data_IF_857908995142
#
_entry.id   IF_857908995142
#
_cell.length_a   1.000
_cell.length_b   1.000
_cell.length_c   1.000
_cell.angle_alpha   90.00
_cell.angle_beta   90.00
_cell.angle_gamma   90.00
#
_symmetry.space_group_name_H-M   'P 1'
#
loop_
_entity.id
_entity.type
_entity.pdbx_description
1 polymer ?
#
# COMPACT_ATOMS: atom_id res chain seq x y z
N UNK A 1 19.87 -22.54 0.28
CA UNK A 1 19.86 -21.53 0.26
C UNK A 1 19.85 -20.09 -0.77
N UNK A 2 18.72 -20.05 -1.73
CA UNK A 2 18.68 -18.80 -2.79
C UNK A 2 18.89 -17.82 -2.30
N UNK A 3 20.47 -17.04 -2.51
CA UNK A 3 20.60 -15.51 -2.78
C UNK A 3 19.88 -15.14 -3.44
N UNK A 4 18.83 -13.87 -3.52
CA UNK A 4 18.20 -13.60 -4.51
C UNK A 4 18.83 -12.24 -4.98
N UNK A 5 19.68 -12.01 -5.87
CA UNK A 5 20.69 -11.53 -6.18
C UNK A 5 19.96 -10.09 -6.52
N UNK A 6 20.55 -9.05 -5.57
CA UNK A 6 19.99 -7.94 -5.92
C UNK A 6 20.10 -7.07 -7.01
N UNK A 7 18.62 -6.81 -7.93
CA UNK A 7 19.07 -6.32 -8.97
C UNK A 7 19.67 -4.76 -9.11
N UNK A 8 20.80 -4.25 -9.73
CA UNK A 8 22.00 -2.97 -9.86
C UNK A 8 20.48 -2.13 -10.55
N UNK A 9 19.19 -2.38 -10.91
CA UNK A 9 18.39 -1.27 -11.51
C UNK A 9 18.33 0.31 -10.11
N UNK A 10 18.67 1.17 -10.56
CA UNK A 10 18.52 2.43 -9.78
C UNK A 10 17.25 2.72 -9.82
N UNK A 11 16.42 3.26 -8.56
CA UNK A 11 14.97 3.81 -8.80
C UNK A 11 15.17 5.26 -9.34
N UNK A 12 14.15 5.07 -10.22
CA UNK A 12 13.95 6.69 -10.31
C UNK A 12 12.58 7.53 -10.11
N UNK A 13 12.82 8.35 -9.19
CA UNK A 13 11.85 9.14 -8.28
C UNK A 13 10.80 9.82 -9.16
N UNK A 14 9.65 9.65 -8.54
CA UNK A 14 8.42 10.36 -9.63
C UNK A 14 8.03 11.35 -9.04
N UNK A 15 7.71 12.61 -10.15
CA UNK A 15 6.93 13.46 -9.21
C UNK A 15 6.21 13.92 -7.97
N UNK A 16 5.19 12.65 -7.73
CA UNK A 16 4.36 12.40 -6.53
C UNK A 16 5.62 12.38 -5.18
N UNK A 17 6.69 11.80 -4.77
CA UNK A 17 7.16 11.66 -4.41
C UNK A 17 8.15 12.68 -3.94
N UNK A 18 8.19 13.37 -4.26
CA UNK A 18 8.48 15.19 -3.80
C UNK A 18 7.89 15.90 -3.10
N UNK A 19 6.19 15.68 -3.00
CA UNK A 19 5.50 15.79 -2.11
C UNK A 19 5.38 15.57 -0.88
N UNK A 20 5.83 14.11 -0.85
CA UNK A 20 6.24 13.56 0.89
C UNK A 20 7.21 13.60 1.16
N UNK A 21 7.59 13.93 2.49
CA UNK A 21 9.01 13.42 3.23
C UNK A 21 9.21 12.70 3.85
N UNK A 22 10.51 12.56 3.49
CA UNK A 22 11.21 11.43 4.34
C UNK A 22 11.25 11.58 5.71
N UNK A 23 11.63 10.33 6.32
CA UNK A 23 11.93 10.72 7.85
C UNK A 23 12.40 11.38 8.40
N UNK A 24 12.11 12.30 9.21
CA UNK A 24 12.97 13.10 9.87
C UNK A 24 14.49 12.54 10.46
N UNK A 25 15.68 12.48 10.77
CA UNK A 25 16.61 11.57 11.52
C UNK A 25 16.06 11.36 12.96
N UNK A 26 15.67 12.20 13.72
CA UNK A 26 14.99 11.17 15.29
C UNK A 26 14.03 10.32 15.01
N UNK A 27 13.34 9.88 14.05
CA UNK A 27 12.14 8.96 13.69
C UNK A 27 12.18 7.87 12.65
N UNK A 28 13.52 8.35 11.84
CA UNK A 28 13.71 7.28 10.75
C UNK A 28 14.04 6.17 10.71
N UNK A 29 14.47 5.53 12.09
CA UNK A 29 14.55 4.57 12.22
C UNK A 29 13.50 3.57 12.88
N UNK A 30 12.42 4.50 13.87
CA UNK A 30 11.76 4.35 15.01
C UNK A 30 10.27 3.34 14.50
N UNK A 31 10.71 2.17 15.17
CA UNK A 31 9.73 0.92 14.59
C UNK A 31 8.60 0.66 16.10
N UNK A 32 7.85 -0.37 15.87
CA UNK A 32 6.80 -0.36 16.99
C UNK A 32 6.90 -0.77 18.31
N UNK A 33 8.29 -1.22 18.35
CA UNK A 33 8.78 -0.94 20.29
C UNK A 33 9.25 0.13 20.87
N UNK A 34 9.78 0.80 20.03
CA UNK A 34 10.46 2.60 20.17
C UNK A 34 9.63 3.31 21.23
N UNK A 35 9.93 4.10 21.96
CA UNK A 35 8.85 4.96 22.78
C UNK A 35 8.68 6.05 21.88
N UNK A 36 8.99 6.46 20.69
CA UNK A 36 8.75 7.29 19.62
C UNK A 36 8.08 6.89 18.26
N UNK A 37 7.14 5.95 18.96
CA UNK A 37 6.22 4.88 17.91
C UNK A 37 4.87 5.82 16.95
N UNK A 38 4.72 6.44 18.23
CA UNK A 38 3.10 7.35 17.59
C UNK A 38 3.87 8.82 16.90
N UNK A 39 4.94 8.95 17.73
CA UNK A 39 5.23 10.01 16.57
C UNK A 39 5.75 10.02 15.36
N UNK A 40 6.25 9.02 15.18
CA UNK A 40 6.45 8.18 13.53
C UNK A 40 5.14 7.93 12.85
N UNK A 41 4.40 7.43 13.98
CA UNK A 41 2.57 6.76 13.21
C UNK A 41 2.15 8.23 12.65
N UNK A 42 2.09 9.57 13.41
CA UNK A 42 1.50 10.90 13.62
C UNK A 42 2.57 11.31 12.27
N UNK A 43 3.05 10.99 11.72
CA UNK A 43 4.14 11.57 10.71
C UNK A 43 3.76 10.77 9.21
N UNK A 44 3.50 9.07 9.56
CA UNK A 44 2.78 8.44 8.64
C UNK A 44 1.69 8.95 7.74
N UNK A 45 0.75 9.27 8.77
CA UNK A 45 -0.62 10.09 8.39
C UNK A 45 -0.44 11.03 7.58
N UNK A 46 0.31 12.07 8.25
CA UNK A 46 0.41 13.24 7.28
C UNK A 46 1.28 13.06 6.08
N UNK A 47 2.04 12.21 6.12
CA UNK A 47 2.80 11.95 4.81
C UNK A 47 1.85 11.64 3.81
N UNK A 48 0.61 10.53 3.80
CA UNK A 48 -0.72 9.92 3.63
C UNK A 48 -1.57 11.26 3.33
N UNK A 49 -1.76 11.81 4.09
CA UNK A 49 -2.61 13.18 3.44
C UNK A 49 -2.01 14.10 2.65
N UNK A 50 -0.88 14.20 2.80
CA UNK A 50 0.02 15.25 2.05
C UNK A 50 0.45 14.55 0.38
N UNK A 51 0.06 13.74 0.01
CA UNK A 51 -0.01 12.71 -1.27
C UNK A 51 -1.19 12.79 -1.57
N UNK A 52 -2.40 12.76 -0.97
CA UNK A 52 -3.86 12.45 -1.09
C UNK A 52 -4.21 14.21 -1.60
N UNK A 53 -3.73 15.44 -1.27
CA UNK A 53 -3.76 16.70 -1.42
C UNK A 53 -3.14 17.14 -2.79
N UNK A 54 -1.87 16.43 -3.13
CA UNK A 54 -1.18 16.62 -4.01
C UNK A 54 -1.98 15.81 -5.41
N UNK A 55 -2.85 14.79 -5.28
CA UNK A 55 -3.56 14.35 -5.99
C UNK A 55 -4.76 14.90 -6.21
N UNK A 56 -5.80 15.42 -5.57
CA UNK A 56 -6.50 16.80 -5.51
C UNK A 56 -6.17 18.01 -6.15
N UNK A 57 -5.07 18.62 -5.32
CA UNK A 57 -4.68 20.02 -5.76
C UNK A 57 -3.95 19.65 -7.82
N UNK A 58 -4.12 18.60 -7.64
CA UNK A 58 -3.31 18.13 -9.86
C UNK A 58 -4.58 17.46 -10.49
N UNK A 59 -6.24 18.17 -10.26
CA UNK A 59 -7.23 17.86 -10.57
C UNK A 59 -7.41 16.16 -10.77
N UNK A 60 -6.60 15.15 -10.33
CA UNK A 60 -6.84 13.81 -10.00
C UNK A 60 -7.95 14.19 -8.90
N UNK A 61 -8.14 12.33 -8.52
CA UNK A 61 -9.28 12.25 -7.60
C UNK A 61 -8.53 10.92 -7.02
N UNK A 62 -8.56 11.22 -5.13
CA UNK A 62 -7.88 10.18 -4.64
C UNK A 62 -8.53 8.77 -5.06
N UNK A 63 -7.69 7.94 -5.26
CA UNK A 63 -7.50 6.55 -5.75
C UNK A 63 -7.29 5.05 -4.53
N UNK A 64 -6.85 6.23 -3.53
CA UNK A 64 -7.26 5.09 -2.45
C UNK A 64 -7.51 6.06 -1.03
N UNK A 65 -7.53 5.24 -0.14
CA UNK A 65 -7.89 5.89 1.81
C UNK A 65 -7.72 4.68 2.37
N UNK A 66 -6.57 5.48 3.53
CA UNK A 66 -6.28 4.66 4.51
C UNK A 66 -5.72 5.29 6.12
N UNK A 67 -6.13 4.46 6.91
CA UNK A 67 -5.95 5.20 8.17
C UNK A 67 -5.15 3.13 9.07
N UNK A 68 -4.47 4.02 10.25
CA UNK A 68 -4.48 2.78 11.07
C UNK A 68 -5.48 2.43 11.99
N UNK A 69 -5.19 1.01 12.32
CA UNK A 69 -6.21 0.68 13.22
C UNK A 69 -6.15 1.44 14.52
N UNK A 70 -6.64 1.96 15.64
CA UNK A 70 -6.93 2.68 16.50
C UNK A 70 -7.27 2.11 17.74
N UNK A 71 -6.83 -0.03 17.64
CA UNK A 71 -6.94 -0.77 18.77
C UNK A 71 -6.02 -1.07 18.74
N UNK A 72 -5.95 -0.97 20.26
CA UNK A 72 -4.63 -0.80 21.32
C UNK A 72 -3.49 -1.84 20.53
N UNK A 73 -3.98 -3.53 20.54
CA UNK A 73 -3.62 -4.36 20.51
C UNK A 73 -3.07 -4.92 19.30
N UNK A 74 -3.22 -3.67 17.96
CA UNK A 74 -2.63 -3.74 16.98
C UNK A 74 -1.57 -2.93 17.01
N UNK A 75 -1.18 -1.64 18.08
CA UNK A 75 -0.63 -0.73 18.00
C UNK A 75 -0.11 -0.09 16.77
N UNK A 76 -1.07 0.36 15.87
CA UNK A 76 -0.82 1.04 14.50
C UNK A 76 0.14 -0.35 13.82
N UNK A 77 -0.25 -1.00 14.15
CA UNK A 77 0.86 -1.99 12.65
C UNK A 77 -0.42 -2.65 11.83
N UNK A 78 -1.56 -2.44 11.81
CA UNK A 78 -2.57 -2.68 10.50
C UNK A 78 -3.44 -1.44 10.46
N UNK A 79 -3.33 -1.15 8.75
CA UNK A 79 -4.10 0.10 8.44
C UNK A 79 -4.93 -0.19 7.74
N UNK A 80 -6.22 0.01 7.34
CA UNK A 80 -7.56 -0.33 6.70
C UNK A 80 -7.73 0.71 5.82
N UNK A 81 -8.25 0.35 4.64
CA UNK A 81 -8.49 1.34 3.61
C UNK A 81 -9.63 0.79 2.65
N UNK A 82 -9.43 1.52 1.54
CA UNK A 82 -10.13 1.31 0.39
C UNK A 82 -9.35 1.56 -1.31
N UNK A 83 -9.19 0.83 -2.08
CA UNK A 83 -9.15 1.23 -3.08
C UNK A 83 -9.83 1.36 -4.03
N UNK A 84 -9.98 2.76 -5.11
CA UNK A 84 -11.13 2.76 -6.00
C UNK A 84 -10.35 3.54 -7.14
N UNK A 85 -10.84 3.13 -8.31
CA UNK A 85 -10.92 3.12 -9.46
C UNK A 85 -11.16 4.80 -9.83
N UNK A 86 -10.58 5.64 -9.98
CA UNK A 86 -10.89 7.11 -9.63
C UNK A 86 -11.69 7.61 -10.77
N UNK A 87 -11.97 6.92 -12.50
CA UNK A 87 -12.95 7.26 -13.12
C UNK A 87 -14.27 6.43 -13.10
N UNK A 88 -14.02 5.49 -12.24
CA UNK A 88 -15.41 4.81 -11.34
C UNK A 88 -15.84 4.82 -10.37
N UNK A 89 -15.42 5.26 -8.71
CA UNK A 89 -15.85 5.59 -7.62
C UNK A 89 -16.65 4.54 -7.08
N UNK A 90 -17.65 4.02 -8.36
CA UNK A 90 -18.49 3.06 -7.37
C UNK A 90 -17.78 1.48 -7.46
N UNK A 91 -16.74 1.53 -8.61
CA UNK A 91 -15.49 0.23 -7.99
C UNK A 91 -14.17 0.40 -7.03
N UNK A 92 -14.62 -0.28 -5.84
CA UNK A 92 -13.55 -0.18 -5.05
C UNK A 92 -13.60 -0.96 -4.12
N UNK A 93 -12.31 -1.37 -3.64
CA UNK A 93 -11.81 -2.89 -2.81
C UNK A 93 -11.43 -2.77 -1.33
N UNK A 94 -11.47 -3.21 -0.17
CA UNK A 94 -10.89 -2.59 0.90
C UNK A 94 -9.70 -3.34 0.69
N UNK A 95 -8.94 -2.56 1.14
CA UNK A 95 -7.27 -2.96 1.47
C UNK A 95 -6.74 -2.75 2.37
N UNK A 96 -5.59 -3.85 2.96
CA UNK A 96 -4.95 -3.84 4.51
C UNK A 96 -3.54 -4.16 4.19
N UNK A 97 -3.01 -2.87 4.85
CA UNK A 97 -1.73 -2.96 5.00
C UNK A 97 -0.93 -3.48 6.19
N UNK A 98 -0.37 -4.42 6.04
CA UNK A 98 0.44 -4.64 7.43
C UNK A 98 1.79 -3.89 7.97
N UNK A 99 2.13 -3.72 8.80
CA UNK A 99 3.48 -3.92 8.91
C UNK A 99 4.34 -4.62 9.38
N UNK A 100 5.42 -4.82 9.50
CA UNK A 100 6.21 -5.73 9.85
C UNK A 100 6.77 -5.33 11.49
N UNK A 101 7.29 -6.37 12.03
CA UNK A 101 7.45 -6.28 13.55
C UNK A 101 9.00 -5.35 13.51
N UNK A 102 9.64 -5.81 11.95
CA UNK A 102 11.32 -5.00 12.00
C UNK A 102 10.90 -3.65 11.28
N UNK A 103 9.93 -3.16 10.99
CA UNK A 103 9.24 -1.99 10.43
C UNK A 103 10.15 -1.00 11.14
N UNK A 104 11.17 0.26 10.73
CA UNK A 104 11.16 0.54 8.89
C UNK A 104 11.90 0.04 8.15
N UNK A 105 12.72 -0.88 8.85
CA UNK A 105 13.64 -1.62 7.97
C UNK A 105 13.20 -2.45 6.89
N UNK A 106 12.45 -3.09 7.44
CA UNK A 106 11.40 -3.94 6.48
C UNK A 106 10.07 -3.55 6.06
N UNK A 107 10.05 -3.28 4.68
CA UNK A 107 8.93 -3.03 3.71
C UNK A 107 7.24 -3.22 4.44
N UNK A 108 6.15 -2.21 4.36
CA UNK A 108 4.92 -2.55 4.18
C UNK A 108 4.20 -3.61 3.11
N UNK A 109 3.29 -4.44 4.14
CA UNK A 109 2.44 -5.68 3.03
C UNK A 109 1.18 -5.17 2.75
N UNK A 110 0.96 -4.73 1.54
CA UNK A 110 -0.30 -4.62 0.89
C UNK A 110 -1.31 -5.92 0.60
N UNK A 111 -2.49 -5.93 1.17
CA UNK A 111 -3.19 -7.51 0.73
C UNK A 111 -4.67 -6.43 0.04
N UNK A 112 -5.34 -7.00 -0.49
CA UNK A 112 -6.29 -6.71 -1.11
C UNK A 112 -7.58 -7.49 -0.73
N UNK A 113 -9.07 -7.15 -0.89
CA UNK A 113 -9.79 -8.19 -0.69
C UNK A 113 -9.84 -9.04 -2.07
N UNK A 114 -9.82 -10.58 -1.30
CA UNK A 114 -9.76 -11.71 -2.01
C UNK A 114 -10.88 -11.93 -2.93
N UNK A 115 -12.45 -11.33 -3.18
CA UNK A 115 -12.90 -10.91 -3.86
C UNK A 115 -12.23 -10.48 -5.76
N UNK A 116 -11.15 -9.73 -5.33
CA UNK A 116 -10.89 -8.98 -6.81
C UNK A 116 -10.01 -10.13 -7.34
N UNK A 117 -9.69 -11.50 -6.72
CA UNK A 117 -9.71 -12.13 -7.49
C UNK A 117 -10.20 -13.39 -8.07
N UNK A 118 -11.10 -13.44 -7.69
CA UNK A 118 -12.52 -14.59 -7.99
C UNK A 118 -13.58 -14.22 -9.05
N UNK A 119 -13.40 -12.61 -8.99
CA UNK A 119 -14.25 -11.80 -9.78
C UNK A 119 -13.61 -10.99 -11.25
N UNK A 120 -12.06 -10.67 -10.57
CA UNK A 120 -11.55 -9.89 -11.44
C UNK A 120 -10.01 -10.47 -12.22
N UNK A 121 -9.57 -10.33 -13.50
CA UNK A 121 -8.71 -10.99 -13.85
C UNK A 121 -7.13 -10.34 -13.67
N UNK A 122 -7.39 -10.20 -12.39
CA UNK A 122 -5.65 -9.19 -12.36
C UNK A 122 -4.68 -9.99 -12.40
N UNK A 123 -3.62 -9.22 -12.73
CA UNK A 123 -2.03 -9.82 -13.04
C UNK A 123 -1.21 -9.50 -11.44
N UNK A 124 -0.20 -10.46 -10.98
CA UNK A 124 0.74 -10.79 -10.35
C UNK A 124 -0.30 -10.08 -9.25
N UNK A 125 -0.84 -11.20 -8.25
CA UNK A 125 -1.61 -11.93 -6.85
C UNK A 125 -0.37 -12.76 -6.16
N UNK A 126 -0.33 -12.65 -5.07
CA UNK A 126 0.77 -13.45 -4.12
C UNK A 126 -0.69 -14.23 -3.54
N UNK A 127 -1.04 -15.32 -4.17
CA UNK A 127 -1.85 -16.12 -3.91
C UNK A 127 -1.55 -17.10 -2.21
N UNK A 128 -0.38 -17.47 -2.09
CA UNK A 128 -0.04 -18.17 -0.76
C UNK A 128 0.24 -17.19 -0.02
N UNK A 129 0.51 -16.00 -0.19
CA UNK A 129 0.32 -14.95 0.85
C UNK A 129 -1.20 -14.00 1.16
N UNK A 130 -1.48 -14.72 2.51
CA UNK A 130 -2.80 -14.08 2.84
C UNK A 130 -3.00 -13.70 3.89
N UNK A 131 -4.53 -13.14 4.31
CA UNK A 131 -4.52 -12.41 5.83
C UNK A 131 -6.14 -12.67 6.12
N UNK A 132 -6.63 -13.24 6.90
CA UNK A 132 -7.75 -13.07 7.41
C UNK A 132 -8.22 -12.06 8.59
N UNK A 133 -8.55 -11.36 8.24
CA UNK A 133 -9.33 -10.58 9.93
C UNK A 133 -10.09 -11.17 10.25
N UNK A 134 -9.37 -11.61 11.71
CA UNK A 134 -9.79 -12.00 12.74
C UNK A 134 -11.27 -11.27 13.51
N UNK A 135 -11.71 -10.31 12.71
CA UNK A 135 -12.67 -9.67 13.26
C UNK A 135 -13.71 -9.58 12.24
N UNK A 136 -13.60 -9.27 11.46
CA UNK A 136 -14.59 -9.75 10.06
C UNK A 136 -14.81 -10.97 8.93
N UNK A 137 -13.62 -12.12 9.60
CA UNK A 137 -13.37 -13.51 8.85
C UNK A 137 -12.89 -12.89 7.51
N UNK A 138 -13.04 -11.94 6.69
CA UNK A 138 -12.80 -11.18 5.75
C UNK A 138 -11.08 -11.63 5.13
N UNK A 139 -11.14 -12.20 3.73
CA UNK A 139 -9.75 -12.81 3.73
C UNK A 139 -9.29 -11.83 2.27
N UNK A 140 -7.67 -11.40 2.60
CA UNK A 140 -7.24 -10.56 2.00
C UNK A 140 -6.29 -10.92 1.08
N UNK A 141 -5.64 -11.00 0.32
CA UNK A 141 -4.35 -11.35 -0.64
C UNK A 141 -3.67 -10.36 -0.97
N UNK A 142 -2.12 -10.86 -0.97
CA UNK A 142 -1.05 -10.04 -1.54
C UNK A 142 -0.65 -9.38 -2.31
N UNK A 143 -1.18 -8.06 -2.88
CA UNK A 143 -0.89 -7.68 -4.19
C UNK A 143 0.56 -7.16 -4.46
N UNK A 144 1.46 -6.77 -3.20
CA UNK A 144 2.67 -6.13 -3.39
C UNK A 144 3.64 -6.34 -2.64
N UNK A 145 4.94 -6.90 -2.74
CA UNK A 145 6.20 -7.04 -1.71
C UNK A 145 7.52 -7.20 -2.58
N UNK A 146 7.34 -7.76 -3.46
CA UNK A 146 8.95 -8.60 -4.35
C UNK A 146 9.97 -6.98 -4.63
N UNK A 147 9.52 -6.36 -5.47
CA UNK A 147 10.28 -5.28 -5.99
C UNK A 147 10.62 -4.54 -5.22
N UNK A 148 10.13 -4.13 -4.09
CA UNK A 148 10.76 -3.12 -2.51
C UNK A 148 11.75 -4.34 -2.26
N UNK A 149 11.73 -5.60 -1.75
CA UNK A 149 13.03 -6.63 -1.39
C UNK A 149 14.05 -6.68 -2.35
N UNK A 150 13.54 -6.96 -4.01
CA UNK A 150 15.03 -7.10 -4.80
C UNK A 150 15.33 -6.26 -5.28
N UNK A 151 15.21 -4.84 -5.52
CA UNK A 151 15.88 -3.71 -5.49
C UNK A 151 16.35 -2.95 -5.40
N UNK A 152 17.97 -2.70 -4.94
CA UNK A 152 18.48 -1.75 -3.62
C UNK A 152 17.84 -0.85 -4.01
N UNK A 153 17.69 0.16 -3.03
CA UNK A 153 17.52 1.53 -3.04
C UNK A 153 16.02 1.65 -3.19
N UNK A 154 14.91 1.01 -3.57
CA UNK A 154 13.56 1.32 -3.28
C UNK A 154 12.84 1.23 -2.00
N UNK A 155 13.65 0.26 -0.91
CA UNK A 155 13.30 0.52 0.27
C UNK A 155 14.27 1.20 1.06
N UNK A 156 14.30 1.74 1.93
CA UNK A 156 15.28 2.48 2.79
C UNK A 156 14.13 2.73 4.24
N UNK A 157 14.30 2.87 5.37
CA UNK A 157 14.06 3.30 6.70
C UNK A 157 13.59 4.70 6.80
N UNK A 158 13.90 5.91 6.09
CA UNK A 158 13.69 6.90 6.21
C UNK A 158 11.80 6.94 5.31
N UNK A 159 12.27 6.12 4.46
CA UNK A 159 10.47 6.38 3.46
C UNK A 159 9.45 5.78 4.70
N UNK A 160 8.38 6.38 4.16
CA UNK A 160 6.80 6.13 4.63
C UNK A 160 5.75 5.09 3.94
N UNK A 161 4.83 5.40 4.47
CA UNK A 161 3.81 4.20 4.00
C UNK A 161 3.27 4.72 2.66
N UNK A 162 3.27 6.46 2.61
CA UNK A 162 2.88 7.15 1.29
C UNK A 162 4.09 7.01 0.41
N UNK A 163 5.31 6.63 0.21
CA UNK A 163 6.53 6.43 -0.82
C UNK A 163 6.23 4.91 -0.90
N UNK A 164 5.61 3.54 0.11
CA UNK A 164 5.47 2.28 -0.81
C UNK A 164 3.95 2.80 -1.74
N UNK A 165 3.17 3.18 -1.43
CA UNK A 165 1.82 3.34 -1.93
C UNK A 165 2.35 4.18 -3.42
N UNK A 166 3.35 5.41 -3.45
CA UNK A 166 3.90 5.83 -4.42
C UNK A 166 4.83 4.96 -5.95
N UNK A 167 5.53 4.29 -4.99
CA UNK A 167 6.39 3.33 -6.15
C UNK A 167 6.07 1.84 -6.17
N UNK A 168 5.03 1.37 -5.61
CA UNK A 168 4.64 -0.25 -5.61
C UNK A 168 3.06 -0.26 -5.36
N UNK A 169 2.45 0.16 -5.04
CA UNK A 169 0.61 -0.12 -5.01
C UNK A 169 0.29 0.55 -6.12
N UNK A 170 0.87 1.86 -6.65
CA UNK A 170 0.33 2.63 -7.25
C UNK A 170 0.47 1.71 -8.96
N UNK A 171 1.96 1.51 -8.94
CA UNK A 171 2.13 0.75 -10.08
C UNK A 171 1.04 -0.57 -10.45
N UNK A 172 1.55 -1.28 -9.27
CA UNK A 172 0.41 -2.37 -9.65
C UNK A 172 -1.50 -1.70 -9.50
N UNK A 173 -2.02 -1.03 -9.04
CA UNK A 173 -3.14 -0.34 -9.50
C UNK A 173 -3.62 -0.23 -10.79
N UNK A 174 -2.64 0.76 -11.27
CA UNK A 174 -2.65 1.61 -12.48
C UNK A 174 -2.76 0.57 -13.63
N UNK A 175 -1.63 -0.51 -13.52
CA UNK A 175 -1.84 -2.06 -14.39
C UNK A 175 -3.25 -2.82 -14.09
N UNK A 176 -3.80 -2.97 -13.45
CA UNK A 176 -5.24 -3.27 -13.12
C UNK A 176 -6.34 -2.63 -13.69
N UNK A 177 -6.28 -1.39 -13.76
CA UNK A 177 -7.35 -0.50 -13.79
C UNK A 177 -8.48 -1.20 -14.89
N UNK A 178 -8.18 -1.03 -16.02
CA UNK A 178 -8.70 -0.89 -16.94
C UNK A 178 -9.25 -2.62 -17.31
N UNK A 179 -8.67 -3.70 -16.28
CA UNK A 179 -9.02 -5.01 -16.47
C UNK A 179 -10.10 -5.14 -15.73
N UNK A 180 -9.57 -4.35 -14.78
CA UNK A 180 -11.40 -4.65 -13.44
C UNK A 180 -12.44 -3.65 -13.91
N UNK A 181 -12.35 -2.56 -14.92
CA UNK A 181 -13.13 -1.93 -15.36
C UNK A 181 -14.21 -2.91 -15.70
N UNK A 182 -13.51 -3.77 -17.35
CA UNK A 182 -14.08 -4.15 -18.29
C UNK A 182 -14.14 -5.26 -17.96
N UNK A 183 -13.95 -6.23 -16.94
CA UNK A 183 -15.00 -7.38 -16.31
C UNK A 183 -16.32 -6.96 -15.01
N UNK A 184 -15.92 -5.17 -14.38
CA UNK A 184 -16.91 -4.97 -13.89
C UNK A 184 -18.43 -4.63 -14.95
N UNK A 185 -18.05 -3.96 -15.67
CA UNK A 185 -19.25 -3.47 -17.04
C UNK A 185 -19.60 -4.74 -17.33
N UNK A 186 -18.97 -5.86 -17.75
CA UNK A 186 -19.58 -7.09 -18.86
C UNK A 186 -20.20 -7.88 -17.04
N UNK A 187 -20.05 -8.00 -15.90
CA UNK A 187 -20.83 -8.46 -15.11
C UNK A 187 -22.09 -7.95 -14.86
N UNK A 188 -22.18 -6.43 -14.89
CA UNK A 188 -23.52 -5.40 -14.47
C UNK A 188 -24.38 -5.49 -15.74
N UNK A 189 -23.87 -5.91 -16.80
CA UNK A 189 -24.53 -6.25 -18.62
C UNK A 189 -25.61 -7.22 -18.37
N UNK A 190 -24.94 -8.38 -17.43
CA UNK A 190 -26.14 -9.44 -17.60
C UNK A 190 -26.86 -9.48 -16.27
N UNK A 191 -26.86 -8.62 -15.73
CA UNK A 191 -27.55 -8.16 -14.09
C UNK A 191 -28.65 -7.45 -14.37
#
# INVERSE_FOLDING_TARGET
MNQDTISNKKWFSVPAEREVIKMPGPVERVGPKHPLWQKRILLEVKNIEKYLNFIMKSGGRPWFKLAPSTKKEDNFMIWKGLLNVATRPEIKFDIVVLLPATYPTDCPRALIDEIVLKKYKCSKIYTENKYTDPKTGKNFVMICHDHMKKVGEVWTPDLSIAHFFIREIHTWWSAQQNAIITEWDLAHQKS
#
